data_IF_920119748459
#
_entry.id   IF_920119748459
#
_cell.length_a   1.000
_cell.length_b   1.000
_cell.length_c   1.000
_cell.angle_alpha   90.00
_cell.angle_beta   90.00
_cell.angle_gamma   90.00
#
_symmetry.space_group_name_H-M   'P 1'
#
loop_
_entity.id
_entity.type
_entity.pdbx_description
1 polymer ?
#
# COMPACT_ATOMS: atom_id res chain seq x y z
N UNK A 1 9.24 17.48 8.50
CA UNK A 1 9.91 16.51 7.92
C UNK A 1 11.35 17.09 7.61
N UNK A 2 11.77 17.87 6.68
CA UNK A 2 13.11 18.25 6.42
C UNK A 2 14.08 17.76 7.55
N UNK A 3 13.84 18.17 8.70
CA UNK A 3 14.27 18.45 9.90
C UNK A 3 14.61 16.98 10.56
N UNK A 4 13.53 15.96 10.25
CA UNK A 4 13.82 14.75 10.74
C UNK A 4 14.07 13.78 9.72
N UNK A 5 13.79 13.89 8.63
CA UNK A 5 14.60 13.24 7.95
C UNK A 5 16.38 13.58 7.75
N UNK A 6 16.57 14.42 7.80
CA UNK A 6 17.89 15.00 7.39
C UNK A 6 18.47 14.55 8.98
N UNK A 7 17.97 14.29 10.27
CA UNK A 7 17.80 13.74 11.60
C UNK A 7 18.70 11.85 11.39
N UNK A 8 16.99 11.52 11.08
CA UNK A 8 17.40 9.98 10.44
C UNK A 8 18.67 10.10 9.62
N UNK A 9 19.00 10.82 8.98
CA UNK A 9 20.86 10.49 8.13
C UNK A 9 20.33 10.05 6.90
N UNK A 10 19.48 10.95 6.52
CA UNK A 10 19.41 10.24 4.69
C UNK A 10 20.29 11.31 4.19
N UNK A 11 21.13 12.37 4.98
CA UNK A 11 22.49 12.60 4.01
C UNK A 11 23.67 11.77 4.14
N UNK A 12 23.42 10.83 4.70
CA UNK A 12 24.60 9.69 4.21
C UNK A 12 24.59 8.94 3.13
N UNK A 13 23.33 9.05 2.16
CA UNK A 13 23.64 8.43 1.13
C UNK A 13 24.38 9.73 0.31
N UNK A 14 24.94 9.35 -0.87
CA UNK A 14 25.49 10.03 -1.80
C UNK A 14 24.29 9.89 -2.75
N UNK A 15 23.64 11.37 -3.05
CA UNK A 15 22.77 11.08 -4.09
C UNK A 15 23.19 11.81 -5.08
N UNK A 16 24.44 12.50 -5.50
CA UNK A 16 25.34 13.24 -6.89
C UNK A 16 24.76 12.62 -7.99
N UNK A 17 24.28 12.80 -9.06
CA UNK A 17 23.83 12.82 -10.04
C UNK A 17 22.78 11.47 -10.21
N UNK A 18 22.48 10.85 -9.20
CA UNK A 18 22.00 9.34 -9.04
C UNK A 18 19.94 9.55 -9.32
N UNK A 19 19.74 8.96 -10.24
CA UNK A 19 17.90 8.73 -9.92
C UNK A 19 17.63 8.24 -8.62
N UNK A 20 16.23 9.11 -8.28
CA UNK A 20 15.94 8.64 -6.99
C UNK A 20 14.61 8.42 -7.04
N UNK A 21 13.99 7.29 -7.18
CA UNK A 21 12.37 6.72 -7.35
C UNK A 21 11.72 7.33 -5.83
N UNK A 22 11.10 7.58 -6.17
CA UNK A 22 10.28 8.48 -5.14
C UNK A 22 8.27 7.84 -5.46
N UNK A 23 8.93 6.86 -4.32
CA UNK A 23 7.73 5.76 -4.04
C UNK A 23 6.81 6.32 -3.31
N UNK A 24 5.39 6.77 -3.92
CA UNK A 24 3.75 7.69 -3.27
C UNK A 24 3.22 6.83 -3.73
N UNK A 25 1.64 6.77 -2.95
CA UNK A 25 0.73 6.23 -3.78
C UNK A 25 0.04 7.41 -4.17
N UNK A 26 -0.70 7.97 -5.23
CA UNK A 26 -0.90 8.92 -5.67
C UNK A 26 -2.56 8.87 -5.55
N UNK A 27 -3.13 7.93 -4.48
CA UNK A 27 -4.84 8.38 -3.83
C UNK A 27 -5.71 8.12 -5.54
N UNK A 28 -6.63 7.32 -5.28
CA UNK A 28 -8.12 7.13 -6.36
C UNK A 28 -8.60 7.88 -6.42
N UNK A 29 -9.01 8.54 -7.64
CA UNK A 29 -10.13 9.89 -7.64
C UNK A 29 -11.51 9.70 -6.05
N UNK A 30 -11.56 10.60 -5.60
CA UNK A 30 -12.69 10.53 -4.59
C UNK A 30 -12.29 10.28 -3.14
N UNK A 31 -10.99 9.72 -3.10
CA UNK A 31 -10.28 9.59 -2.16
C UNK A 31 -9.12 10.98 -1.49
N UNK A 32 -9.35 11.25 0.20
CA UNK A 32 -8.45 12.82 0.50
C UNK A 32 -7.91 12.47 1.38
N UNK A 33 -7.88 11.24 2.01
CA UNK A 33 -6.51 10.92 3.02
C UNK A 33 -5.34 10.61 2.65
N UNK A 34 -4.90 10.45 1.08
CA UNK A 34 -3.50 10.31 1.15
C UNK A 34 -2.52 11.76 1.43
N UNK A 35 -1.42 11.42 1.23
CA UNK A 35 -0.54 11.89 1.70
C UNK A 35 -0.43 13.35 0.39
N UNK A 36 -0.52 14.58 0.65
CA UNK A 36 -0.71 15.59 0.17
C UNK A 36 0.50 16.25 -1.18
N UNK A 37 0.27 16.38 -2.06
CA UNK A 37 1.19 16.39 -2.68
C UNK A 37 2.65 17.98 -2.29
N UNK A 38 2.27 18.54 -1.69
CA UNK A 38 3.18 19.43 -1.01
C UNK A 38 4.20 18.78 -0.27
N UNK A 39 4.34 17.80 0.18
CA UNK A 39 5.06 16.98 1.06
C UNK A 39 6.13 16.45 0.32
N UNK A 40 5.29 15.61 -0.85
CA UNK A 40 6.20 15.06 -2.20
C UNK A 40 6.96 16.26 -2.85
N UNK A 41 6.45 17.77 -2.85
CA UNK A 41 7.36 18.72 -3.69
C UNK A 41 8.26 19.15 -2.34
N UNK A 42 8.55 19.32 -0.92
CA UNK A 42 9.38 19.23 -0.77
C UNK A 42 10.55 18.31 -0.10
N UNK A 43 10.08 16.94 -0.07
CA UNK A 43 11.32 15.97 -0.41
C UNK A 43 11.85 15.94 -1.60
N UNK A 44 11.34 16.45 -2.97
CA UNK A 44 11.74 16.49 -4.21
C UNK A 44 13.12 17.48 -4.24
N UNK A 45 12.45 19.22 -3.99
CA UNK A 45 13.40 19.95 -3.32
C UNK A 45 14.56 19.55 -2.56
N UNK A 46 13.92 19.03 -1.56
CA UNK A 46 15.45 18.81 -0.65
C UNK A 46 16.71 17.52 -1.32
N UNK A 47 16.15 16.33 -2.32
CA UNK A 47 16.51 15.43 -2.82
C UNK A 47 17.44 16.09 -4.04
N UNK A 48 16.82 17.03 -4.41
CA UNK A 48 17.66 18.00 -5.85
C UNK A 48 18.85 18.60 -5.14
N UNK A 49 18.36 19.46 -3.88
CA UNK A 49 19.47 20.04 -2.97
C UNK A 49 20.40 19.33 -2.83
N UNK A 50 20.45 17.82 -2.99
CA UNK A 50 21.57 16.98 -2.25
C UNK A 50 22.40 16.10 -3.86
N UNK A 51 21.54 16.81 -4.68
CA UNK A 51 22.47 16.37 -6.21
C UNK A 51 21.49 15.34 -7.23
N UNK A 52 20.39 15.07 -6.91
CA UNK A 52 19.74 14.03 -6.96
C UNK A 52 18.88 14.40 -8.29
N UNK A 53 18.56 13.27 -8.93
CA UNK A 53 17.17 13.26 -9.85
C UNK A 53 16.04 12.83 -9.32
N UNK A 54 15.42 13.35 -8.45
CA UNK A 54 14.33 12.57 -8.14
C UNK A 54 12.65 12.68 -8.97
N UNK A 55 12.34 11.44 -9.08
CA UNK A 55 10.90 11.43 -9.76
C UNK A 55 9.93 10.70 -8.60
N UNK A 56 8.67 11.21 -9.16
CA UNK A 56 7.50 10.40 -8.30
C UNK A 56 6.88 9.34 -8.83
N UNK A 57 7.22 7.99 -8.18
CA UNK A 57 6.17 6.84 -9.11
C UNK A 57 5.17 5.93 -8.52
N UNK A 58 4.28 5.08 -9.28
CA UNK A 58 3.65 3.91 -8.62
C UNK A 58 3.76 3.33 -9.49
N UNK A 59 3.12 2.15 -9.48
CA UNK A 59 2.66 1.04 -10.62
C UNK A 59 1.01 1.07 -10.96
N UNK A 60 0.83 0.87 -11.72
CA UNK A 60 -0.34 0.36 -12.26
C UNK A 60 -1.07 -0.93 -11.59
N UNK A 61 -2.40 -0.42 -11.25
CA UNK A 61 -3.87 -1.68 -10.38
C UNK A 61 -3.71 -2.37 -11.18
N UNK A 62 -4.13 -3.56 -10.00
CA UNK A 62 -4.92 -4.57 -11.10
C UNK A 62 -6.35 -4.63 -11.02
N UNK A 63 -6.77 -3.85 -10.05
CA UNK A 63 -8.46 -3.57 -9.89
C UNK A 63 -9.44 -2.56 -10.84
N UNK A 64 -9.91 -2.81 -11.23
CA UNK A 64 -10.91 -1.90 -11.88
C UNK A 64 -10.66 -0.25 -11.44
N UNK A 65 -10.32 0.83 -12.12
CA UNK A 65 -9.92 2.35 -11.90
C UNK A 65 -9.43 3.62 -12.41
N UNK A 66 -9.26 4.43 -12.18
CA UNK A 66 -8.16 5.19 -13.00
C UNK A 66 -6.88 5.19 -12.75
N UNK A 67 -6.18 4.29 -12.18
CA UNK A 67 -4.98 3.90 -12.23
C UNK A 67 -4.42 2.26 -13.01
N UNK A 68 -5.72 1.97 -13.32
CA UNK A 68 -5.12 0.34 -14.23
C UNK A 68 -4.06 0.54 -15.46
N UNK A 69 -4.26 1.91 -16.18
CA UNK A 69 -3.07 2.06 -17.31
C UNK A 69 -2.14 3.15 -17.08
N UNK A 70 -1.11 3.73 -17.85
CA UNK A 70 -0.52 4.84 -17.19
C UNK A 70 -1.27 5.92 -17.48
N UNK A 71 -2.21 6.30 -18.81
CA UNK A 71 -2.46 7.28 -19.04
C UNK A 71 -3.89 7.89 -17.84
N UNK A 72 -4.63 6.66 -17.73
CA UNK A 72 -5.31 7.38 -16.46
C UNK A 72 -4.62 7.25 -14.99
N UNK A 73 -3.80 6.47 -14.61
CA UNK A 73 -3.34 6.62 -13.63
C UNK A 73 -2.35 8.07 -13.74
N UNK A 74 -2.14 9.18 -14.73
CA UNK A 74 -1.00 10.25 -14.58
C UNK A 74 -2.59 10.96 -14.71
N UNK A 75 -3.84 11.03 -14.72
CA UNK A 75 -4.69 11.91 -14.63
C UNK A 75 -4.61 12.06 -13.33
N UNK A 76 -5.21 10.58 -12.95
CA UNK A 76 -5.67 10.37 -11.66
C UNK A 76 -4.44 11.06 -10.59
N UNK A 77 -2.99 11.40 -10.65
CA UNK A 77 -2.28 11.86 -9.93
C UNK A 77 -2.49 13.00 -10.23
N UNK A 78 -2.53 13.57 -11.67
CA UNK A 78 -2.46 14.95 -11.58
C UNK A 78 -3.62 15.82 -11.55
N UNK A 79 -4.43 14.92 -10.70
CA UNK A 79 -6.41 15.66 -10.44
C UNK A 79 -5.80 15.70 -8.81
N UNK A 80 -5.58 14.68 -8.06
CA UNK A 80 -4.82 14.89 -7.12
C UNK A 80 -3.47 15.84 -6.76
N UNK A 81 -3.08 16.40 -7.44
CA UNK A 81 -2.41 17.59 -7.11
C UNK A 81 -0.57 17.17 -7.50
N UNK A 82 -0.14 15.42 -8.04
CA UNK A 82 0.83 15.21 -8.62
C UNK A 82 1.39 15.46 -9.61
N UNK A 83 1.87 16.62 -10.02
CA UNK A 83 2.91 17.22 -11.28
C UNK A 83 3.87 18.03 -11.11
N UNK A 84 4.31 18.34 -12.45
CA UNK A 84 5.61 18.96 -12.21
C UNK A 84 5.29 20.45 -11.46
N UNK A 85 4.20 20.80 -11.82
CA UNK A 85 4.18 22.38 -11.14
C UNK A 85 4.17 22.35 -9.65
N UNK A 86 3.50 21.35 -8.80
CA UNK A 86 2.64 21.45 -7.44
C UNK A 86 3.49 20.47 -6.69
N UNK A 87 3.72 19.31 -7.01
CA UNK A 87 4.97 18.56 -6.26
C UNK A 87 6.22 18.82 -6.53
N UNK A 88 6.32 19.68 -7.85
CA UNK A 88 8.02 20.03 -8.17
C UNK A 88 8.63 18.58 -8.30
N UNK A 89 8.06 17.60 -9.11
CA UNK A 89 8.94 16.53 -9.31
C UNK A 89 8.11 15.91 -10.66
N UNK A 90 8.74 15.79 -11.75
CA UNK A 90 8.44 14.33 -12.91
C UNK A 90 7.70 13.31 -12.13
N UNK A 91 6.64 12.58 -12.63
CA UNK A 91 5.67 11.25 -12.44
C UNK A 91 5.75 10.47 -13.57
N UNK A 92 6.20 9.19 -13.19
CA UNK A 92 6.81 8.17 -14.07
C UNK A 92 5.96 6.85 -13.28
N UNK A 93 4.94 6.17 -14.21
CA UNK A 93 4.58 5.01 -14.11
C UNK A 93 5.36 3.95 -14.27
N UNK A 94 5.76 3.46 -12.81
CA UNK A 94 7.20 2.85 -13.56
C UNK A 94 6.94 1.14 -14.23
N UNK A 95 5.57 0.61 -14.67
CA UNK A 95 5.30 -0.72 -15.15
C UNK A 95 4.88 -0.49 -16.67
N UNK A 96 5.17 1.23 -17.05
CA UNK A 96 4.74 1.03 -18.45
C UNK A 96 2.96 1.76 -18.62
N UNK A 97 2.56 1.75 -19.94
CA UNK A 97 1.36 1.64 -20.48
C UNK A 97 0.56 1.00 -19.70
N UNK A 98 0.69 -0.18 -19.65
CA UNK A 98 -0.37 -1.70 -19.10
C UNK A 98 0.12 -2.68 -18.64
N UNK A 99 1.01 -1.83 -17.38
CA UNK A 99 1.16 -2.02 -16.42
C UNK A 99 2.45 -3.90 -16.55
N UNK A 100 2.85 -3.80 -18.05
CA UNK A 100 4.16 -4.92 -18.75
C UNK A 100 5.62 -4.60 -18.90
N UNK A 101 5.79 -3.09 -18.15
CA UNK A 101 7.01 -3.35 -18.18
C UNK A 101 7.94 -3.95 -16.89
N UNK A 102 8.67 -4.48 -16.69
CA UNK A 102 8.69 -5.00 -15.43
C UNK A 102 10.12 -5.53 -15.80
N UNK A 103 11.24 -5.58 -14.67
CA UNK A 103 11.77 -6.55 -14.48
C UNK A 103 11.92 -8.02 -13.38
N UNK A 104 11.94 -8.69 -13.50
CA UNK A 104 12.24 -10.34 -12.46
C UNK A 104 13.46 -9.79 -12.00
N UNK A 105 13.28 -9.88 -10.25
CA UNK A 105 14.37 -9.80 -9.40
C UNK A 105 14.37 -11.01 -8.46
N UNK A 106 16.37 -11.91 -9.10
CA UNK A 106 15.82 -12.90 -8.22
C UNK A 106 15.88 -13.06 -7.11
N UNK A 107 15.33 -13.34 -6.18
CA UNK A 107 15.61 -13.34 -4.26
C UNK A 107 15.61 -14.85 -4.03
N UNK A 108 15.23 -15.77 -4.56
CA UNK A 108 14.78 -17.37 -4.13
C UNK A 108 13.78 -17.24 -2.78
N UNK A 109 13.01 -16.75 -2.85
CA UNK A 109 12.12 -16.14 -1.57
C UNK A 109 10.94 -17.73 -1.52
N UNK A 110 10.41 -17.99 -0.01
CA UNK A 110 10.07 -18.99 0.14
C UNK A 110 8.77 -19.11 -0.79
N UNK A 111 7.91 -18.39 -1.10
CA UNK A 111 6.75 -17.46 -1.80
C UNK A 111 6.65 -17.58 -3.32
N UNK A 112 7.57 -16.55 -3.53
CA UNK A 112 8.02 -15.72 -4.51
C UNK A 112 9.49 -15.96 -5.13
N UNK A 113 9.82 -16.26 -6.56
CA UNK A 113 11.15 -16.53 -6.76
C UNK A 113 11.92 -15.24 -7.44
N UNK A 114 10.99 -14.74 -8.36
CA UNK A 114 11.64 -13.53 -8.66
C UNK A 114 10.77 -12.46 -9.32
N UNK A 115 10.15 -12.12 -8.15
CA UNK A 115 9.00 -10.66 -7.93
C UNK A 115 9.38 -9.58 -9.33
N UNK A 116 8.21 -9.18 -9.58
CA UNK A 116 8.24 -8.74 -11.11
C UNK A 116 7.63 -7.10 -10.91
N UNK A 117 9.41 -6.48 -10.62
CA UNK A 117 8.98 -4.90 -10.54
C UNK A 117 9.19 -4.15 -11.59
N UNK A 118 8.21 -2.94 -11.61
CA UNK A 118 8.09 -1.99 -12.09
C UNK A 118 9.67 -1.27 -12.98
N UNK A 119 9.53 -1.29 -14.14
CA UNK A 119 11.07 -1.30 -14.71
C UNK A 119 11.83 0.49 -13.97
N UNK A 120 10.96 1.30 -14.16
CA UNK A 120 11.74 2.67 -13.69
C UNK A 120 12.01 2.41 -12.12
N UNK A 121 11.44 1.98 -11.18
CA UNK A 121 11.68 1.61 -10.11
C UNK A 121 12.98 0.52 -9.68
N UNK A 122 13.58 -0.40 -10.65
CA UNK A 122 14.41 -0.75 -10.91
C UNK A 122 15.76 -0.80 -11.52
N UNK A 123 15.08 0.34 -12.70
CA UNK A 123 16.42 1.06 -13.43
C UNK A 123 16.79 2.37 -12.44
N UNK A 124 16.16 2.73 -11.28
CA UNK A 124 16.66 4.19 -10.42
C UNK A 124 17.37 3.74 -9.50
N UNK A 125 18.77 4.27 -9.12
CA UNK A 125 19.76 4.05 -8.29
C UNK A 125 19.38 3.92 -6.59
N UNK A 126 18.41 4.68 -6.52
CA UNK A 126 18.24 4.90 -4.58
C UNK A 126 16.41 4.79 -5.18
N UNK A 127 15.65 4.04 -4.15
CA UNK A 127 14.80 3.89 -3.57
C UNK A 127 14.02 4.18 -2.67
N UNK A 128 13.43 5.37 -2.48
CA UNK A 128 12.56 6.49 -1.34
C UNK A 128 11.19 6.17 -1.06
N UNK A 129 10.66 5.82 0.07
CA UNK A 129 9.32 5.68 0.30
C UNK A 129 8.76 6.45 0.80
N UNK A 130 7.61 7.32 0.31
CA UNK A 130 6.56 8.60 1.48
C UNK A 130 5.60 7.23 1.43
N UNK A 131 5.14 7.20 2.48
CA UNK A 131 3.98 6.04 2.97
C UNK A 131 2.83 6.81 3.80
N UNK A 132 1.56 6.13 2.99
CA UNK A 132 0.96 7.15 4.11
C UNK A 132 0.30 6.05 4.96
N UNK A 133 0.56 5.75 6.31
CA UNK A 133 0.43 4.48 7.58
C UNK A 133 -1.14 4.67 7.46
N UNK A 134 -1.74 3.70 7.38
CA UNK A 134 -3.28 3.41 7.63
C UNK A 134 -4.02 1.83 8.10
N UNK A 135 -4.61 1.89 8.07
CA UNK A 135 -5.43 0.47 8.02
C UNK A 135 -5.79 0.13 6.60
N UNK A 136 -5.94 -1.58 6.71
CA UNK A 136 -6.32 -2.18 5.43
C UNK A 136 -6.81 -3.95 5.37
N UNK A 137 -7.65 -3.79 4.67
CA UNK A 137 -8.32 -4.66 4.60
C UNK A 137 -8.06 -6.43 4.58
N UNK A 138 -7.08 -6.41 3.63
CA UNK A 138 -6.17 -7.92 3.61
C UNK A 138 -4.51 -7.71 4.27
N UNK A 139 -4.55 -6.61 4.54
CA UNK A 139 -3.42 -6.66 5.47
C UNK A 139 -3.02 -6.15 7.05
N UNK A 140 -3.97 -5.42 6.91
CA UNK A 140 -4.39 -5.22 8.56
C UNK A 140 -3.78 -3.64 8.67
N UNK A 141 -2.99 -2.99 8.24
CA UNK A 141 -2.75 -1.80 8.07
C UNK A 141 -1.38 -1.81 6.48
N UNK A 142 -1.77 -0.74 5.69
CA UNK A 142 -0.49 -0.29 4.47
C UNK A 142 0.49 0.62 5.13
N UNK A 143 1.70 0.49 5.19
CA UNK A 143 3.08 0.95 5.54
C UNK A 143 3.95 0.98 4.54
N UNK A 144 5.29 0.87 4.71
CA UNK A 144 6.41 1.21 4.27
C UNK A 144 6.27 -0.06 3.12
N UNK A 145 6.46 -1.27 3.93
CA UNK A 145 6.41 -3.04 3.40
C UNK A 145 5.05 -2.88 2.43
N UNK A 146 4.09 -2.46 2.59
CA UNK A 146 3.09 -2.60 1.49
C UNK A 146 3.11 -1.48 0.62
N UNK A 147 3.91 -0.41 0.70
CA UNK A 147 4.07 0.98 0.02
C UNK A 147 5.44 -0.36 -1.18
N UNK A 148 6.36 -0.60 -0.83
CA UNK A 148 7.30 -1.26 -1.05
C UNK A 148 6.66 -2.58 -2.16
N UNK A 149 6.12 -3.40 -1.22
CA UNK A 149 5.99 -4.68 -1.83
C UNK A 149 5.02 -4.89 -3.29
N UNK A 150 3.74 -4.67 -2.58
CA UNK A 150 2.41 -4.15 -3.66
C UNK A 150 2.74 -3.28 -4.78
N UNK A 151 3.38 -1.98 -3.88
CA UNK A 151 2.91 -0.52 -4.58
C UNK A 151 4.14 -0.75 -5.86
N UNK A 152 5.28 -0.90 -5.65
CA UNK A 152 6.45 -1.32 -6.67
C UNK A 152 6.15 -2.56 -7.64
N UNK A 153 5.22 -3.68 -7.65
CA UNK A 153 4.77 -4.80 -8.17
C UNK A 153 4.17 -4.68 -9.30
N UNK A 154 4.58 -5.17 -10.64
CA UNK A 154 3.96 -5.05 -11.62
C UNK A 154 2.55 -5.15 -11.59
N UNK A 155 1.65 -4.85 -12.70
CA UNK A 155 0.60 -5.66 -12.80
C UNK A 155 0.46 -7.00 -12.56
N UNK A 156 0.96 -7.61 -13.64
CA UNK A 156 1.83 -9.25 -13.19
C UNK A 156 2.91 -9.77 -11.84
N UNK A 157 2.81 -8.61 -11.20
CA UNK A 157 3.41 -8.86 -10.24
C UNK A 157 2.64 -8.54 -9.13
N UNK A 158 1.56 -7.66 -8.90
CA UNK A 158 0.23 -8.02 -8.49
C UNK A 158 -0.87 -9.06 -8.28
N UNK A 159 -0.70 -9.29 -9.44
CA UNK A 159 -1.49 -10.73 -9.33
C UNK A 159 -0.54 -12.53 -9.28
N UNK A 160 0.56 -12.19 -9.65
CA UNK A 160 1.19 -13.06 -8.49
C UNK A 160 0.85 -12.92 -6.27
N UNK A 161 1.20 -11.71 -6.43
CA UNK A 161 0.81 -11.05 -4.92
C UNK A 161 -0.51 -11.93 -4.36
N UNK A 162 -1.66 -11.92 -5.41
CA UNK A 162 -2.79 -12.27 -5.09
C UNK A 162 -3.10 -13.52 -5.46
N UNK A 163 -2.41 -14.60 -6.50
CA UNK A 163 -2.64 -15.42 -7.01
C UNK A 163 -2.84 -16.69 -6.45
N UNK A 164 -3.12 -16.59 -5.03
CA UNK A 164 -3.19 -18.17 -3.91
C UNK A 164 -4.79 -18.19 -3.24
N UNK A 165 -5.02 -16.97 -3.80
CA UNK A 165 -6.59 -16.84 -3.30
C UNK A 165 -7.67 -16.31 -4.29
N UNK A 166 -8.43 -17.16 -4.44
CA UNK A 166 -9.60 -17.24 -5.15
C UNK A 166 -10.63 -16.66 -4.33
N UNK A 167 -11.90 -15.36 -4.66
CA UNK A 167 -12.92 -15.22 -3.78
C UNK A 167 -13.85 -16.06 -3.48
N UNK A 168 -14.66 -16.42 -3.01
CA UNK A 168 -15.97 -17.21 -3.26
C UNK A 168 -16.92 -16.51 -2.83
N UNK A 169 -18.13 -16.67 -3.27
CA UNK A 169 -19.35 -15.81 -2.54
C UNK A 169 -20.00 -17.16 -1.70
N UNK A 170 -20.28 -16.88 -0.21
CA UNK A 170 -21.47 -16.91 0.41
C UNK A 170 -22.85 -16.55 -0.23
N UNK A 171 -23.42 -17.79 -0.93
CA UNK A 171 -24.88 -17.61 -1.30
C UNK A 171 -25.71 -16.43 -0.89
N UNK A 172 -25.64 -16.99 0.75
CA UNK A 172 -26.60 -16.75 1.71
C UNK A 172 -26.52 -15.35 2.34
N UNK A 173 -25.38 -14.49 2.10
CA UNK A 173 -25.52 -13.08 2.45
C UNK A 173 -25.56 -12.49 0.81
N UNK A 174 -25.39 -12.98 0.09
CA UNK A 174 -25.45 -12.36 -1.56
C UNK A 174 -26.46 -11.41 -1.52
N UNK A 175 -26.99 -10.05 -1.86
CA UNK A 175 -28.03 -9.52 -1.94
C UNK A 175 -28.24 -9.24 -3.52
N UNK A 176 -27.94 -9.62 -4.48
CA UNK A 176 -27.95 -9.44 -5.72
C UNK A 176 -27.73 -7.67 -6.44
N UNK A 177 -27.05 -7.35 -5.30
CA UNK A 177 -26.74 -5.37 -5.36
C UNK A 177 -26.01 -5.46 -6.80
N UNK A 178 -25.33 -6.30 -7.39
CA UNK A 178 -24.15 -5.99 -8.12
C UNK A 178 -23.47 -5.28 -8.37
N UNK A 179 -22.53 -4.75 -7.09
CA UNK A 179 -21.41 -4.24 -7.29
C UNK A 179 -20.02 -4.81 -7.96
N UNK A 180 -20.13 -5.99 -7.11
CA UNK A 180 -18.86 -7.15 -7.86
C UNK A 180 -19.25 -7.27 -8.90
N UNK A 181 -19.85 -7.23 -9.87
CA UNK A 181 -19.64 -7.60 -11.36
C UNK A 181 -19.47 -6.03 -12.10
N UNK A 182 -20.06 -5.20 -11.61
CA UNK A 182 -20.20 -3.75 -12.18
C UNK A 182 -18.30 -3.40 -11.76
N UNK A 183 -17.80 -3.97 -11.37
CA UNK A 183 -16.19 -3.65 -10.93
C UNK A 183 -14.88 -4.53 -10.97
N UNK A 184 -15.59 -5.56 -11.60
CA UNK A 184 -14.62 -6.91 -11.93
C UNK A 184 -13.89 -6.57 -13.46
N UNK A 185 -12.75 -6.18 -13.25
CA UNK A 185 -11.84 -5.73 -14.46
C UNK A 185 -11.40 -7.00 -15.31
N UNK A 186 -11.76 -8.25 -15.36
CA UNK A 186 -11.73 -9.23 -16.01
C UNK A 186 -12.75 -10.15 -16.06
N UNK A 187 -14.32 -9.46 -15.63
CA UNK A 187 -15.57 -9.93 -15.78
C UNK A 187 -15.72 -11.34 -16.10
N UNK A 188 -15.42 -11.57 -14.58
CA UNK A 188 -15.83 -13.15 -14.36
C UNK A 188 -16.56 -13.02 -13.24
N UNK A 189 -17.02 -12.26 -12.95
CA UNK A 189 -18.15 -12.41 -12.39
C UNK A 189 -19.61 -11.78 -12.55
N UNK A 190 -20.68 -12.69 -12.55
CA UNK A 190 -21.80 -12.37 -13.24
C UNK A 190 -22.79 -13.08 -11.90
N UNK A 191 -24.07 -12.68 -12.33
CA UNK A 191 -25.69 -12.92 -11.90
C UNK A 191 -26.07 -14.45 -12.13
N UNK A 192 -26.21 -15.37 -11.40
CA UNK A 192 -26.63 -16.76 -11.72
C UNK A 192 -28.73 -16.49 -11.89
N UNK A 193 -29.16 -17.86 -12.55
CA UNK A 193 -30.58 -17.55 -12.73
C UNK A 193 -31.11 -17.31 -11.17
N UNK A 194 -30.41 -17.24 -10.33
CA UNK A 194 -31.36 -17.01 -9.21
C UNK A 194 -30.50 -15.73 -8.45
N UNK A 195 -30.31 -14.69 -9.74
CA UNK A 195 -29.67 -13.20 -9.16
C UNK A 195 -28.33 -12.90 -8.19
N UNK A 196 -27.67 -14.54 -7.78
CA UNK A 196 -26.72 -14.64 -7.12
C UNK A 196 -25.59 -14.40 -7.52
N UNK A 197 -24.27 -13.79 -7.00
CA UNK A 197 -23.16 -13.32 -7.72
C UNK A 197 -22.61 -15.03 -7.64
N UNK A 198 -21.73 -14.90 -8.96
CA UNK A 198 -21.19 -16.50 -9.17
C UNK A 198 -19.91 -15.90 -9.96
N UNK A 199 -18.38 -16.96 -9.53
CA UNK A 199 -17.00 -16.25 -10.17
C UNK A 199 -16.99 -17.38 -11.61
N UNK A 200 -16.35 -16.71 -12.21
CA UNK A 200 -15.84 -17.72 -13.36
C UNK A 200 -14.68 -17.48 -12.77
N UNK A 201 -14.12 -18.80 -12.54
CA UNK A 201 -12.36 -18.94 -11.90
C UNK A 201 -11.68 -18.92 -12.94
N UNK A 202 -11.87 -19.02 -14.29
CA UNK A 202 -11.12 -19.18 -15.49
C UNK A 202 -10.64 -18.10 -15.89
N UNK A 203 -11.22 -17.26 -15.58
CA UNK A 203 -11.24 -15.38 -15.81
C UNK A 203 -10.59 -14.67 -14.30
N UNK A 204 -11.09 -15.45 -13.26
CA UNK A 204 -10.85 -14.67 -11.94
C UNK A 204 -9.33 -14.92 -11.49
N UNK A 205 -8.79 -13.46 -11.82
CA UNK A 205 -7.14 -13.49 -11.10
C UNK A 205 -6.85 -13.57 -9.82
N UNK A 206 -8.22 -13.39 -8.87
CA UNK A 206 -8.07 -13.61 -7.34
C UNK A 206 -7.37 -11.75 -6.74
N UNK A 207 -7.54 -10.61 -7.68
CA UNK A 207 -7.56 -9.45 -7.23
C UNK A 207 -8.38 -8.66 -5.91
N UNK A 208 -9.36 -9.26 -5.48
CA UNK A 208 -9.99 -9.25 -4.43
C UNK A 208 -10.89 -8.20 -4.60
N UNK A 209 -10.77 -7.38 -5.26
CA UNK A 209 -11.75 -6.42 -5.93
C UNK A 209 -13.27 -6.21 -5.57
N UNK A 210 -13.97 -8.14 -5.25
CA UNK A 210 -15.31 -8.03 -5.23
C UNK A 210 -15.31 -8.10 -3.73
N UNK A 211 -14.18 -8.45 -3.29
CA UNK A 211 -14.44 -8.70 -1.75
C UNK A 211 -14.38 -7.32 -1.06
N UNK A 212 -13.41 -6.65 -1.32
CA UNK A 212 -13.48 -5.33 -0.24
C UNK A 212 -14.82 -4.67 -0.84
N UNK A 213 -15.31 -5.03 -2.03
CA UNK A 213 -16.33 -3.67 -2.51
C UNK A 213 -17.74 -4.14 -2.11
N UNK A 214 -17.88 -5.84 -1.19
CA UNK A 214 -18.63 -6.73 -0.63
C UNK A 214 -19.29 -6.14 0.96
N UNK A 215 -20.25 -4.79 0.72
CA UNK A 215 -20.82 -4.55 1.81
C UNK A 215 -22.07 -5.50 2.48
N UNK A 216 -22.01 -6.78 2.03
CA UNK A 216 -22.99 -7.83 2.64
C UNK A 216 -21.87 -9.03 3.04
N UNK A 217 -20.43 -8.80 3.56
CA UNK A 217 -19.65 -10.00 3.75
C UNK A 217 -20.17 -11.48 2.81
N UNK A 218 -20.87 -11.37 1.45
CA UNK A 218 -21.08 -12.05 0.62
C UNK A 218 -20.05 -12.48 -0.06
N UNK A 219 -19.21 -11.74 -0.82
CA UNK A 219 -17.74 -12.06 -1.70
C UNK A 219 -16.92 -12.11 -0.18
N UNK A 220 -16.05 -12.90 0.07
CA UNK A 220 -15.10 -13.14 1.02
C UNK A 220 -13.78 -13.90 0.17
N UNK A 221 -12.86 -13.45 1.11
CA UNK A 221 -11.46 -14.76 0.55
C UNK A 221 -12.03 -15.85 0.79
N UNK A 222 -11.52 -17.45 -0.26
CA UNK A 222 -11.49 -18.31 0.08
C UNK A 222 -10.50 -19.21 0.53
N UNK A 223 -10.60 -20.38 1.12
CA UNK A 223 -9.97 -20.80 2.07
C UNK A 223 -8.26 -21.31 1.92
N UNK A 224 -7.93 -20.47 0.54
CA UNK A 224 -6.49 -20.70 0.21
C UNK A 224 -5.42 -19.76 0.58
N UNK A 225 -5.69 -18.55 0.84
CA UNK A 225 -4.56 -17.54 1.44
C UNK A 225 -4.88 -16.59 2.23
N UNK A 226 -4.31 -16.86 3.72
CA UNK A 226 -4.61 -15.94 4.55
C UNK A 226 -4.08 -14.76 4.28
N UNK A 227 -4.31 -13.78 4.89
CA UNK A 227 -3.78 -12.68 4.77
C UNK A 227 -2.17 -12.54 5.57
N UNK A 228 -1.77 -13.47 5.78
CA UNK A 228 -0.61 -13.96 6.26
C UNK A 228 0.06 -14.14 4.86
N UNK A 229 -0.16 -15.05 4.03
CA UNK A 229 0.52 -15.62 3.19
C UNK A 229 0.47 -14.47 1.91
N UNK A 230 -0.41 -13.05 2.10
CA UNK A 230 -0.47 -12.08 0.89
C UNK A 230 0.94 -11.34 1.87
N UNK A 231 0.93 -11.14 3.38
CA UNK A 231 1.94 -10.46 4.00
C UNK A 231 3.07 -11.19 3.73
N UNK A 232 3.57 -12.11 3.61
CA UNK A 232 4.57 -12.72 3.42
C UNK A 232 5.34 -12.01 2.11
N UNK A 233 4.02 -12.78 0.98
CA UNK A 233 4.86 -12.39 -0.49
C UNK A 233 4.76 -10.80 -0.24
N UNK A 234 4.34 -9.45 0.09
CA UNK A 234 4.38 -8.38 0.03
C UNK A 234 6.27 -8.25 0.24
N UNK A 235 6.68 -8.52 1.92
CA UNK A 235 7.73 -8.99 2.32
C UNK A 235 8.56 -9.41 1.91
N UNK A 236 8.87 -10.43 0.97
CA UNK A 236 9.69 -10.69 -0.19
C UNK A 236 9.48 -9.82 -1.68
N UNK A 237 8.45 -9.45 -2.29
CA UNK A 237 8.58 -8.44 -2.95
C UNK A 237 9.42 -7.21 -2.43
N UNK A 238 9.08 -6.62 -1.13
CA UNK A 238 9.60 -5.56 -0.84
C UNK A 238 11.45 -5.83 -0.45
N UNK A 239 11.52 -7.29 -0.80
CA UNK A 239 13.30 -7.70 -0.39
C UNK A 239 13.80 -7.39 -1.89
N UNK A 240 12.71 -7.79 -2.99
CA UNK A 240 13.21 -7.51 -3.91
C UNK A 240 13.67 -6.31 -4.49
N UNK A 241 12.58 -5.36 -4.26
CA UNK A 241 12.72 -4.01 -4.39
C UNK A 241 14.15 -3.21 -3.87
N UNK A 242 14.17 -3.76 -2.98
CA UNK A 242 15.76 -2.89 -1.90
C UNK A 242 16.71 -3.76 -2.46
N UNK A 243 16.88 -4.60 -2.86
CA UNK A 243 18.20 -5.59 -3.33
C UNK A 243 19.06 -4.54 -3.90
N UNK A 244 20.65 -5.01 -3.34
CA UNK A 244 21.40 -3.67 -3.66
C UNK A 244 21.36 -2.49 -4.36
N UNK A 245 20.00 -1.77 -3.49
CA UNK A 245 19.91 -0.20 -3.42
C UNK A 245 20.15 0.46 -2.27
N UNK A 246 20.82 1.50 -2.52
CA UNK A 246 20.68 2.34 -1.13
C UNK A 246 18.98 2.71 -1.17
N UNK A 247 18.39 2.86 0.11
CA UNK A 247 16.62 3.27 0.40
C UNK A 247 17.04 3.84 1.58
N UNK A 248 15.46 4.71 1.44
CA UNK A 248 15.47 5.52 2.89
C UNK A 248 13.54 5.58 3.06
N UNK A 249 13.43 5.18 4.00
CA UNK A 249 11.77 5.77 3.94
C UNK A 249 11.16 6.18 5.06
N UNK A 250 9.79 7.12 5.05
CA UNK A 250 9.13 8.01 5.60
C UNK A 250 7.81 7.38 5.33
N UNK A 251 7.50 7.81 6.91
CA UNK A 251 5.50 7.26 7.03
C UNK A 251 4.77 8.35 7.76
N UNK A 252 4.09 8.58 6.70
CA UNK A 252 2.54 9.84 7.85
C UNK A 252 1.63 9.23 8.37
N UNK A 253 2.14 9.07 9.62
CA UNK A 253 0.59 8.62 10.45
C UNK A 253 -0.28 10.04 10.51
N UNK A 254 -0.86 10.01 9.59
CA UNK A 254 -1.90 11.45 9.70
C UNK A 254 -3.10 10.81 8.95
N UNK A 255 -3.66 11.35 9.09
CA UNK A 255 -5.35 10.82 8.52
C UNK A 255 -5.37 9.47 8.59
N UNK A 256 -5.07 9.02 9.00
CA UNK A 256 -5.06 6.96 9.39
C UNK A 256 -6.55 6.91 9.14
N UNK A 257 -7.13 6.56 8.18
CA UNK A 257 -8.39 5.99 7.52
C UNK A 257 -8.45 4.52 7.83
N UNK A 258 -9.50 4.13 8.17
CA UNK A 258 -9.45 2.65 8.41
C UNK A 258 -9.22 1.51 7.17
N UNK A 259 -9.33 2.13 5.88
CA UNK A 259 -9.16 1.85 4.84
C UNK A 259 -8.20 2.48 3.85
N UNK A 260 -8.01 1.72 2.43
CA UNK A 260 -6.99 2.07 1.95
C UNK A 260 -6.92 3.41 0.70
N UNK A 261 -6.03 4.02 0.92
CA UNK A 261 -6.10 5.28 -0.46
C UNK A 261 -6.42 4.45 -1.92
N UNK A 262 -6.33 3.00 -2.14
CA UNK A 262 -6.89 2.49 -3.21
C UNK A 262 -8.49 2.41 -3.19
N UNK A 263 -9.50 3.23 -2.53
CA UNK A 263 -10.53 3.16 -2.59
C UNK A 263 -10.74 4.50 -3.13
N UNK A 264 -12.01 4.87 -3.68
CA UNK A 264 -12.63 5.85 -4.19
C UNK A 264 -13.48 6.93 -3.08
N UNK A 265 -13.51 6.08 -1.94
CA UNK A 265 -13.80 7.35 -1.00
C UNK A 265 -12.69 6.92 0.48
N UNK A 266 -12.94 7.94 1.16
CA UNK A 266 -12.25 7.17 2.63
C UNK A 266 -13.16 7.65 3.35
N UNK A 267 -13.16 6.92 4.98
CA UNK A 267 -14.04 6.98 6.08
C UNK A 267 -13.33 8.19 6.59
N UNK A 268 -13.24 8.79 8.16
CA UNK A 268 -13.03 9.24 9.05
C UNK A 268 -11.31 9.42 9.79
N UNK A 269 -10.96 9.39 9.76
CA UNK A 269 -9.51 8.87 10.76
C UNK A 269 -10.10 8.48 11.85
N UNK A 270 -9.20 7.67 12.55
CA UNK A 270 -9.77 6.13 13.46
C UNK A 270 -8.63 6.92 14.68
N UNK A 271 -7.57 8.24 14.51
CA UNK A 271 -6.64 8.57 15.65
C UNK A 271 -6.30 10.04 14.84
N UNK A 272 -5.98 10.61 16.00
CA UNK A 272 -5.49 12.13 15.31
C UNK A 272 -4.20 12.01 14.73
N UNK A 273 -3.86 13.13 14.03
CA UNK A 273 -2.59 12.85 13.76
C UNK A 273 -1.40 13.15 14.71
N UNK A 274 -0.63 11.64 14.15
CA UNK A 274 0.60 11.64 15.27
C UNK A 274 1.92 12.08 14.57
N UNK A 275 2.05 12.16 12.89
CA UNK A 275 3.53 13.07 13.21
C UNK A 275 4.13 12.35 11.79
N UNK A 276 5.15 12.44 11.76
CA UNK A 276 5.86 11.56 10.82
C UNK A 276 7.42 10.96 11.18
N UNK A 277 7.22 9.41 10.95
CA UNK A 277 8.23 8.84 11.24
C UNK A 277 9.51 8.42 10.10
N UNK A 278 10.54 8.08 10.25
CA UNK A 278 11.80 7.87 9.35
C UNK A 278 12.52 7.36 9.17
N UNK A 279 13.30 6.14 8.74
CA UNK A 279 13.67 5.22 8.93
C UNK A 279 14.96 4.59 7.68
N UNK A 280 15.88 3.68 7.89
CA UNK A 280 16.48 3.04 6.73
C UNK A 280 15.97 1.45 6.39
N UNK A 281 15.10 1.57 8.13
CA UNK A 281 14.79 0.06 7.63
C UNK A 281 13.36 0.41 7.90
N UNK A 282 12.72 -0.74 6.87
CA UNK A 282 11.05 0.01 6.82
C UNK A 282 11.00 -1.40 7.67
N UNK A 283 10.82 -2.16 8.14
CA UNK A 283 10.37 -3.08 8.90
C UNK A 283 10.20 -2.61 10.51
N UNK A 284 11.27 -1.96 10.77
CA UNK A 284 11.62 -0.99 11.95
C UNK A 284 10.56 -0.54 11.93
N UNK A 285 10.39 0.69 10.91
CA UNK A 285 9.12 2.19 10.74
C UNK A 285 8.28 1.65 10.99
N UNK A 286 7.67 0.38 10.05
CA UNK A 286 6.19 -0.24 10.17
C UNK A 286 5.85 -0.23 11.59
N UNK A 287 6.67 -1.33 11.91
CA UNK A 287 6.68 -1.41 13.24
C UNK A 287 6.42 -0.24 14.62
N UNK A 288 7.17 0.63 14.36
CA UNK A 288 7.08 1.80 15.48
C UNK A 288 5.66 2.42 15.06
N UNK A 289 5.26 2.73 13.62
CA UNK A 289 4.11 3.15 13.02
C UNK A 289 3.07 2.52 14.12
N UNK A 290 3.21 1.34 14.00
CA UNK A 290 1.61 0.36 14.46
C UNK A 290 1.77 0.63 15.78
N UNK A 291 2.98 1.01 16.44
CA UNK A 291 2.72 0.99 17.94
C UNK A 291 2.10 2.28 18.67
N UNK A 292 2.70 3.22 17.65
CA UNK A 292 2.37 4.82 18.01
C UNK A 292 0.90 4.71 17.93
N UNK A 293 0.19 4.04 16.72
CA UNK A 293 -1.68 4.14 16.14
C UNK A 293 -1.97 3.32 17.37
N UNK A 294 -1.56 2.15 18.23
CA UNK A 294 -1.57 0.89 19.16
C UNK A 294 -2.17 1.92 20.45
N UNK A 295 -1.30 2.98 20.69
CA UNK A 295 -1.21 3.38 21.82
C UNK A 295 -1.76 4.96 21.96
N UNK A 296 -2.13 5.16 20.59
CA UNK A 296 -2.73 6.68 20.71
C UNK A 296 -3.95 6.31 20.92
N UNK A 297 -4.95 8.12 21.32
CA UNK A 297 -6.06 7.71 21.82
C UNK A 297 -7.32 7.50 20.62
N UNK A 298 -8.44 7.29 20.68
CA UNK A 298 -9.12 7.05 19.16
C UNK A 298 -9.88 8.61 19.01
N UNK A 299 -10.18 8.81 17.77
CA UNK A 299 -11.12 9.77 17.32
C UNK A 299 -12.53 9.44 17.23
N UNK A 300 -13.59 9.97 18.34
CA UNK A 300 -14.95 10.11 18.45
C UNK A 300 -15.78 10.56 17.22
N UNK A 301 -15.41 10.54 16.66
CA UNK A 301 -16.12 10.85 14.99
C UNK A 301 -17.00 10.55 14.18
N UNK A 302 -17.40 9.20 14.58
CA UNK A 302 -18.36 8.53 13.95
C UNK A 302 -17.57 7.95 12.91
N UNK A 303 -16.44 7.24 13.48
CA UNK A 303 -15.74 6.35 12.26
C UNK A 303 -15.90 4.89 12.75
N UNK A 304 -15.63 3.90 12.16
CA UNK A 304 -15.67 2.21 11.99
C UNK A 304 -15.28 2.01 13.52
N UNK A 305 -14.29 2.66 14.28
CA UNK A 305 -14.06 2.42 15.85
C UNK A 305 -14.81 2.73 16.64
N UNK A 306 -15.47 4.00 16.70
CA UNK A 306 -15.79 4.62 17.67
C UNK A 306 -17.60 4.06 17.51
N UNK A 307 -17.70 3.36 16.59
CA UNK A 307 -19.17 2.63 16.48
C UNK A 307 -18.77 1.12 17.53
N UNK A 308 -17.72 0.83 17.63
CA UNK A 308 -17.23 -0.35 18.29
C UNK A 308 -18.30 -0.31 19.47
N UNK A 309 -18.79 -1.85 20.17
CA UNK A 309 -19.34 -1.73 21.43
C UNK A 309 -17.94 -1.55 22.69
N UNK A 310 -17.00 -1.49 22.37
CA UNK A 310 -15.92 -1.39 23.26
C UNK A 310 -15.07 -0.52 23.09
N UNK A 311 -15.59 1.10 22.28
CA UNK A 311 -14.96 2.23 21.99
C UNK A 311 -14.19 2.58 23.29
N UNK A 312 -15.00 2.46 24.54
CA UNK A 312 -14.34 3.24 25.79
C UNK A 312 -12.96 2.95 26.54
N UNK A 313 -12.57 2.09 25.29
CA UNK A 313 -10.80 1.38 26.07
C UNK A 313 -9.90 0.41 25.11
N UNK A 314 -10.24 1.27 24.34
CA UNK A 314 -9.31 1.19 22.86
C UNK A 314 -8.02 2.15 22.79
N UNK A 315 -7.67 2.04 24.07
CA UNK A 315 -6.08 2.53 24.23
C UNK A 315 -5.43 1.65 24.58
N UNK A 316 -3.88 1.10 23.69
CA UNK A 316 -2.96 0.07 23.78
C UNK A 316 -3.83 -1.25 23.11
N UNK A 317 -4.96 -0.86 22.80
CA UNK A 317 -5.40 -2.31 21.76
C UNK A 317 -5.01 -2.54 20.52
N UNK A 318 -5.17 -3.46 19.42
CA UNK A 318 -4.53 -3.27 18.03
C UNK A 318 -6.15 -2.88 17.87
N UNK A 319 -5.97 -1.77 16.90
CA UNK A 319 -6.96 -1.10 16.38
C UNK A 319 -7.28 -1.68 14.90
N UNK A 320 -5.91 -1.70 14.36
CA UNK A 320 -5.79 -2.77 12.90
C UNK A 320 -6.49 -4.03 12.82
N UNK A 321 -6.81 -4.98 14.06
CA UNK A 321 -7.09 -6.17 13.95
C UNK A 321 -8.82 -5.86 14.47
N UNK A 322 -8.89 -4.62 15.38
CA UNK A 322 -10.34 -4.66 15.64
C UNK A 322 -11.54 -4.08 14.29
N UNK A 323 -10.89 -3.61 13.37
CA UNK A 323 -10.66 -2.71 12.74
C UNK A 323 -11.10 -4.32 11.46
N UNK A 324 -10.24 -5.07 11.70
CA UNK A 324 -9.93 -6.01 10.40
C UNK A 324 -9.76 -7.10 10.68
N UNK A 325 -10.89 -7.97 11.83
CA UNK A 325 -10.52 -9.24 12.67
C UNK A 325 -9.52 -10.21 11.90
N UNK A 326 -10.07 -10.40 10.38
CA UNK A 326 -9.36 -11.42 9.55
C UNK A 326 -8.02 -11.06 8.59
N UNK A 327 -7.63 -10.27 9.72
CA UNK A 327 -5.96 -10.08 9.42
C UNK A 327 -4.78 -10.67 10.03
N UNK A 328 -3.74 -10.57 9.67
CA UNK A 328 -2.58 -10.64 10.51
C UNK A 328 -1.49 -10.35 10.23
N UNK A 329 -1.17 -8.87 10.74
CA UNK A 329 -0.28 -7.61 10.11
C UNK A 329 0.98 -8.36 10.77
N UNK A 330 1.24 -8.76 11.79
CA UNK A 330 2.25 -9.36 12.31
C UNK A 330 3.20 -10.10 11.64
N UNK A 331 2.30 -11.33 10.88
CA UNK A 331 2.95 -12.36 10.32
C UNK A 331 3.83 -11.41 9.29
N UNK A 332 3.54 -10.20 8.68
CA UNK A 332 4.30 -9.70 7.66
C UNK A 332 5.56 -9.40 7.92
N UNK A 333 5.41 -8.40 9.21
CA UNK A 333 6.77 -7.98 9.90
C UNK A 333 7.86 -9.18 10.21
N UNK A 334 7.15 -10.19 10.91
CA UNK A 334 7.68 -11.55 11.55
C UNK A 334 8.59 -12.33 9.76
N UNK A 335 8.48 -12.24 8.76
CA UNK A 335 8.60 -12.63 7.51
C UNK A 335 9.84 -12.03 7.32
N UNK A 336 9.31 -10.64 7.38
CA UNK A 336 10.20 -9.43 6.75
C UNK A 336 11.15 -9.34 7.63
N UNK A 337 11.59 -9.98 9.00
CA UNK A 337 12.71 -9.96 9.40
C UNK A 337 13.08 -11.41 9.35
N UNK A 338 12.64 -12.14 9.98
CA UNK A 338 12.78 -13.58 8.78
C UNK A 338 14.18 -13.60 7.42
N UNK A 339 13.59 -12.84 6.57
CA UNK A 339 14.43 -12.97 5.51
C UNK A 339 15.38 -11.72 5.14
N UNK A 340 15.50 -11.19 6.31
CA UNK A 340 16.60 -10.48 6.80
C UNK A 340 16.29 -9.27 6.05
N UNK A 341 15.20 -8.62 5.31
CA UNK A 341 15.00 -7.73 5.46
C UNK A 341 15.02 -5.92 6.10
N UNK A 342 14.45 -6.27 7.41
CA UNK A 342 15.40 -5.45 8.45
C UNK A 342 15.04 -6.21 10.31
N UNK A 343 14.69 -5.28 10.93
CA UNK A 343 14.40 -6.00 12.40
C UNK A 343 13.01 -5.15 12.83
N UNK A 344 12.39 -5.88 13.81
CA UNK A 344 11.31 -5.37 14.37
C UNK A 344 11.74 -4.45 15.50
N UNK A 345 13.08 -4.38 16.07
CA UNK A 345 13.57 -4.02 16.77
C UNK A 345 13.91 -2.28 16.99
N UNK A 346 13.36 -1.41 17.13
CA UNK A 346 13.96 0.21 16.96
C UNK A 346 14.11 1.10 18.33
N UNK A 347 14.46 2.37 18.29
CA UNK A 347 14.60 3.39 18.99
C UNK A 347 13.90 4.79 18.42
N UNK A 348 13.13 5.25 19.21
CA UNK A 348 12.18 6.36 18.88
C UNK A 348 12.53 7.71 19.29
N UNK A 349 13.30 8.44 18.44
CA UNK A 349 13.98 9.66 18.65
C UNK A 349 13.09 10.61 18.14
N UNK A 350 12.55 11.30 18.81
CA UNK A 350 11.83 12.46 19.00
C UNK A 350 12.46 13.47 18.15
N UNK A 351 12.45 14.46 17.37
CA UNK A 351 13.16 15.80 17.28
C UNK A 351 12.35 17.03 16.36
#
# INVERSE_FOLDING_TARGET
MERLVKRAGITNIDFKNQFVAIKIHFGEPGNLAYIRPNYAARMATLLRSLGAKPFLTDCNTLYSGRRSNAVDHLESAMENGFNPISAKCEVIIADGLKGTDYREIEINGEYCKAPKIGAAIVDADIVLTMNHFKGHEQTGFGGALKNLGMGCASVGGKLELHSASQPIVARENCKSCNICVKHCAHDAIHLDGSKIATIDYEKCVGCGQCVALCQYDAAVMGDGDTSERLNYKIAEYSKAVLLDKPNFHISFIMNVSPECDCWNHNDAAIVPDLGIAASFDPVALDKACADIVINAPILETGNRLSDSPHHDHLEGCDKFHIMHPETNWQAGLEHAEKIGLGTQEYELITV
#
